data_IF_544617836764
#
_entry.id   IF_544617836764
#
_cell.length_a   1.000
_cell.length_b   1.000
_cell.length_c   1.000
_cell.angle_alpha   90.00
_cell.angle_beta   90.00
_cell.angle_gamma   90.00
#
_symmetry.space_group_name_H-M   'P 1'
#
loop_
_entity.id
_entity.type
_entity.pdbx_description
1 polymer ?
#
# COMPACT_ATOMS: atom_id res chain seq x y z
N UNK A 1 -19.86 8.18 -0.37
CA UNK A 1 -18.17 8.24 -0.81
C UNK A 1 -17.51 7.58 0.03
N UNK A 2 -17.82 7.08 1.16
CA UNK A 2 -16.72 6.25 2.41
C UNK A 2 -18.10 4.64 2.50
N UNK A 3 -16.79 3.62 2.57
CA UNK A 3 -17.47 2.69 2.71
C UNK A 3 -17.92 1.80 4.50
N UNK A 4 -18.51 1.20 4.38
CA UNK A 4 -19.71 1.40 5.59
C UNK A 4 -19.85 -0.42 5.98
N UNK A 5 -19.91 -0.29 7.15
CA UNK A 5 -20.25 -1.85 7.21
C UNK A 5 -19.04 -2.93 7.46
N UNK A 6 -19.37 -4.11 7.16
CA UNK A 6 -18.56 -5.54 6.37
C UNK A 6 -17.56 -5.05 5.74
N UNK A 7 -17.73 -4.42 4.61
CA UNK A 7 -16.51 -3.86 3.49
C UNK A 7 -15.58 -3.09 3.75
N UNK A 8 -16.19 -2.30 4.69
CA UNK A 8 -14.97 -1.29 5.65
C UNK A 8 -14.15 -2.35 6.32
N UNK A 9 -14.45 -2.54 7.42
CA UNK A 9 -13.96 -3.76 8.22
C UNK A 9 -13.09 -4.48 7.66
N UNK A 10 -13.01 -5.21 6.25
CA UNK A 10 -12.11 -6.28 5.66
C UNK A 10 -11.14 -5.12 4.76
N UNK A 11 -11.80 -4.20 4.38
CA UNK A 11 -10.78 -3.33 3.92
C UNK A 11 -9.37 -2.56 4.86
N UNK A 12 -9.85 -1.97 5.83
CA UNK A 12 -9.51 -1.54 7.13
C UNK A 12 -8.54 -2.70 7.53
N UNK A 13 -8.84 -3.63 7.68
CA UNK A 13 -7.97 -5.15 8.49
C UNK A 13 -6.95 -5.44 7.76
N UNK A 14 -7.11 -5.77 6.00
CA UNK A 14 -6.52 -5.66 4.99
C UNK A 14 -5.32 -4.74 4.86
N UNK A 15 -5.41 -3.42 4.80
CA UNK A 15 -4.71 -2.23 4.92
C UNK A 15 -4.25 -2.01 5.95
N UNK A 16 -4.30 -2.47 7.29
CA UNK A 16 -4.18 -2.60 8.71
C UNK A 16 -2.48 -3.74 8.14
N UNK A 17 -3.02 -5.05 7.73
CA UNK A 17 -1.99 -5.63 7.54
C UNK A 17 -0.77 -5.50 6.97
N UNK A 18 -1.17 -4.69 5.64
CA UNK A 18 -0.20 -4.28 4.68
C UNK A 18 0.48 -2.82 5.34
N UNK A 19 0.01 -2.24 6.16
CA UNK A 19 0.77 -1.46 7.24
C UNK A 19 1.30 -1.86 7.87
N UNK A 20 1.44 -3.31 8.83
CA UNK A 20 1.93 -3.64 9.38
C UNK A 20 3.55 -4.54 8.97
N UNK A 21 3.10 -4.71 7.66
CA UNK A 21 4.13 -5.74 6.84
C UNK A 21 4.98 -4.36 6.18
N UNK A 22 4.86 -3.58 6.08
CA UNK A 22 5.35 -1.95 5.44
C UNK A 22 6.16 -1.72 6.82
N UNK A 23 6.00 -1.64 8.14
CA UNK A 23 6.54 -1.57 9.54
C UNK A 23 7.70 -2.43 9.54
N UNK A 24 7.67 -3.82 9.49
CA UNK A 24 8.61 -4.58 9.24
C UNK A 24 9.60 -4.64 8.37
N UNK A 25 9.08 -4.91 6.84
CA UNK A 25 10.11 -5.55 5.40
C UNK A 25 10.61 -4.23 5.26
N UNK A 26 10.33 -3.13 5.80
CA UNK A 26 10.88 -1.64 5.37
C UNK A 26 12.22 -1.41 5.72
N UNK A 27 12.08 -1.72 7.32
CA UNK A 27 13.34 -1.53 7.90
C UNK A 27 14.62 -2.89 7.65
N UNK A 28 13.79 -3.82 7.56
CA UNK A 28 14.62 -4.95 7.67
C UNK A 28 15.61 -5.33 6.08
N UNK A 29 14.90 -4.59 4.55
CA UNK A 29 15.15 -3.96 3.58
C UNK A 29 16.69 -3.18 3.51
N UNK A 30 15.97 -2.14 4.47
CA UNK A 30 17.02 -1.21 4.64
C UNK A 30 18.64 -1.43 5.16
N UNK A 31 18.24 -2.77 6.20
CA UNK A 31 19.17 -3.02 7.25
C UNK A 31 20.09 -3.71 6.28
N UNK A 32 19.48 -4.61 5.18
CA UNK A 32 20.14 -5.88 4.66
C UNK A 32 20.85 -4.90 2.98
N UNK A 33 20.19 -3.76 2.70
CA UNK A 33 20.61 -3.12 1.71
C UNK A 33 22.18 -2.57 2.14
N UNK A 34 22.19 -1.89 3.87
CA UNK A 34 23.13 -1.47 4.36
C UNK A 34 24.37 -2.22 4.68
N UNK A 35 23.88 -3.48 4.79
CA UNK A 35 25.00 -4.71 5.28
C UNK A 35 25.99 -4.86 3.85
N UNK A 36 24.75 -5.28 2.46
CA UNK A 36 25.09 -5.60 1.54
C UNK A 36 26.48 -4.67 0.52
N UNK A 37 25.53 -3.13 0.56
CA UNK A 37 26.00 -2.09 0.05
C UNK A 37 27.02 -1.29 0.46
N UNK A 38 26.93 -1.07 1.60
CA UNK A 38 27.59 -0.26 3.01
C UNK A 38 27.43 0.71 2.53
N UNK A 39 27.68 2.04 3.16
CA UNK A 39 27.29 3.62 3.48
C UNK A 39 28.71 4.34 3.06
N UNK A 40 28.35 4.86 1.77
CA UNK A 40 29.41 5.55 1.27
C UNK A 40 29.88 6.74 1.19
N UNK A 41 28.73 7.40 2.02
CA UNK A 41 29.01 9.08 2.31
C UNK A 41 28.08 10.21 3.16
N UNK A 42 28.51 11.05 3.21
CA UNK A 42 27.58 12.11 4.51
C UNK A 42 26.11 12.57 3.16
N UNK A 43 26.09 12.24 1.62
CA UNK A 43 24.70 12.39 1.41
C UNK A 43 23.47 11.51 1.58
N UNK A 44 23.76 10.78 2.50
CA UNK A 44 22.51 9.85 3.26
C UNK A 44 22.49 10.41 4.01
N UNK A 45 22.49 11.38 5.20
CA UNK A 45 21.73 11.69 5.68
C UNK A 45 20.46 12.29 4.72
N UNK A 46 20.53 13.04 4.21
CA UNK A 46 19.22 14.34 3.47
C UNK A 46 18.38 12.33 3.02
N UNK A 47 18.91 11.69 2.52
CA UNK A 47 17.97 10.37 2.10
C UNK A 47 17.33 9.63 2.97
N UNK A 48 17.93 9.38 4.02
CA UNK A 48 17.70 8.95 5.54
C UNK A 48 16.20 9.55 5.83
N UNK A 49 16.46 11.23 6.17
CA UNK A 49 15.01 12.18 6.06
C UNK A 49 14.04 11.78 5.23
N UNK A 50 14.46 11.37 3.97
CA UNK A 50 13.10 11.28 2.44
C UNK A 50 12.16 10.09 2.68
N UNK A 51 13.59 9.05 3.03
CA UNK A 51 13.25 7.57 2.89
C UNK A 51 12.13 7.79 4.36
N UNK A 52 12.30 7.96 5.32
CA UNK A 52 11.48 8.33 6.93
C UNK A 52 10.00 8.56 6.16
N UNK A 53 9.97 10.09 5.35
CA UNK A 53 8.63 10.93 4.93
C UNK A 53 7.96 9.59 4.18
N UNK A 54 8.91 9.56 3.29
CA UNK A 54 8.17 8.29 2.31
C UNK A 54 7.27 6.92 3.22
N UNK A 55 8.34 6.34 4.21
CA UNK A 55 7.83 5.37 4.86
C UNK A 55 6.25 5.64 5.97
N UNK A 56 6.34 7.17 6.09
CA UNK A 56 5.07 7.62 6.95
C UNK A 56 3.98 8.00 5.97
N UNK A 57 4.45 8.44 4.86
CA UNK A 57 3.11 8.79 4.05
C UNK A 57 2.64 7.45 3.74
N UNK A 58 3.22 6.23 3.30
CA UNK A 58 2.95 5.15 2.90
C UNK A 58 2.28 4.50 3.90
N UNK A 59 2.56 4.46 5.45
CA UNK A 59 1.70 4.11 6.46
C UNK A 59 0.41 4.74 6.33
N UNK A 60 0.49 5.81 6.62
CA UNK A 60 -0.08 7.20 7.10
C UNK A 60 -1.81 6.86 5.41
N UNK A 61 -1.50 6.58 4.35
CA UNK A 61 -2.26 6.08 3.10
C UNK A 61 -2.95 4.92 3.21
N UNK A 62 -2.50 3.93 4.21
CA UNK A 62 -3.14 2.69 4.49
C UNK A 62 -4.65 2.70 4.98
N UNK A 63 -4.64 3.43 6.04
CA UNK A 63 -6.73 4.04 6.56
C UNK A 63 -7.36 4.88 5.65
N UNK A 64 -6.79 5.81 4.73
CA UNK A 64 -7.44 6.42 3.98
C UNK A 64 -7.77 5.87 2.96
N UNK A 65 -6.87 5.15 2.18
CA UNK A 65 -7.00 3.76 1.10
C UNK A 65 -8.24 2.80 1.24
N UNK A 66 -8.31 2.47 3.00
CA UNK A 66 -9.67 1.46 3.50
C UNK A 66 -10.58 2.04 3.17
N UNK A 67 -10.55 3.75 3.52
CA UNK A 67 -11.97 4.24 4.04
C UNK A 67 -12.45 4.61 2.73
N UNK A 68 -11.74 5.21 1.80
CA UNK A 68 -12.11 5.19 0.22
C UNK A 68 -13.22 4.67 -0.37
N UNK A 69 -13.79 4.42 -0.95
CA UNK A 69 -14.67 3.63 -1.77
C UNK A 69 -14.41 3.92 -3.14
N UNK A 70 -14.57 4.69 -4.18
CA UNK A 70 -13.87 4.25 -5.19
C UNK A 70 -12.81 4.59 -5.81
N UNK A 71 -12.10 3.66 -6.60
CA UNK A 71 -10.78 2.81 -6.82
C UNK A 71 -10.20 3.71 -7.35
N UNK A 72 -10.24 5.10 -8.20
CA UNK A 72 -9.92 6.25 -8.82
C UNK A 72 -8.71 6.47 -7.31
N UNK A 73 -10.02 7.38 -6.51
CA UNK A 73 -9.10 7.82 -4.96
C UNK A 73 -8.41 7.02 -4.56
N UNK A 74 -8.57 5.71 -4.38
CA UNK A 74 -7.68 4.73 -3.61
C UNK A 74 -5.89 4.69 -4.67
N UNK A 75 -6.48 4.86 -5.60
CA UNK A 75 -5.03 4.62 -6.76
C UNK A 75 -4.39 6.18 -6.55
N UNK A 76 -5.05 7.68 -6.29
CA UNK A 76 -4.73 8.87 -6.19
C UNK A 76 -3.53 9.10 -5.07
N UNK A 77 -4.42 8.56 -3.88
CA UNK A 77 -3.39 8.39 -2.51
C UNK A 77 -2.45 7.84 -2.37
N UNK A 78 -2.41 6.72 -3.18
CA UNK A 78 -1.15 5.58 -2.98
C UNK A 78 -0.36 6.01 -4.31
N UNK A 79 -0.69 6.86 -5.20
CA UNK A 79 0.49 7.35 -6.37
C UNK A 79 0.89 8.65 -5.52
N UNK A 80 0.21 9.15 -4.53
CA UNK A 80 1.29 10.53 -4.45
C UNK A 80 2.52 10.00 -3.37
N UNK A 81 2.46 9.42 -2.28
CA UNK A 81 3.89 8.60 -1.90
C UNK A 81 4.75 8.11 -2.44
N UNK A 82 4.36 7.49 -3.58
CA UNK A 82 4.95 6.72 -4.62
C UNK A 82 5.73 7.90 -5.64
N UNK A 83 5.30 8.80 -6.08
CA UNK A 83 5.79 9.90 -6.85
C UNK A 83 6.77 10.25 -6.20
N UNK A 84 6.46 10.65 -5.16
CA UNK A 84 7.58 11.85 -4.20
C UNK A 84 9.18 10.89 -4.10
N UNK A 85 8.41 9.14 -3.39
CA UNK A 85 10.00 8.71 -3.50
C UNK A 85 10.05 8.39 -4.75
N UNK A 86 9.76 8.35 -5.82
CA UNK A 86 10.09 8.49 -7.12
C UNK A 86 10.99 9.66 -7.27
N UNK A 87 10.48 10.50 -7.26
CA UNK A 87 11.16 12.14 -7.43
C UNK A 87 12.39 12.12 -6.52
N UNK A 88 12.64 11.80 -5.56
CA UNK A 88 13.54 11.94 -3.94
C UNK A 88 14.49 10.95 -4.42
N UNK A 89 14.74 10.07 -4.54
CA UNK A 89 15.00 8.66 -4.73
C UNK A 89 15.72 8.22 -6.24
N UNK A 90 15.05 8.74 -7.38
CA UNK A 90 15.52 8.44 -8.61
C UNK A 90 16.90 8.58 -8.72
N UNK A 91 17.08 9.75 -9.40
CA UNK A 91 18.62 10.16 -9.26
C UNK A 91 19.90 9.62 -8.48
N UNK A 92 19.65 9.37 -7.53
CA UNK A 92 20.57 8.69 -6.40
C UNK A 92 20.94 7.73 -5.96
N UNK A 93 19.22 6.87 -5.77
CA UNK A 93 19.56 5.79 -5.42
C UNK A 93 18.40 4.75 -6.18
N UNK A 94 18.64 4.42 -7.75
CA UNK A 94 17.78 3.61 -8.35
C UNK A 94 17.29 2.15 -7.50
N UNK A 95 18.23 1.53 -7.05
CA UNK A 95 17.43 0.42 -6.25
C UNK A 95 16.97 0.90 -4.92
N UNK A 96 17.01 1.70 -4.41
CA UNK A 96 16.31 2.07 -3.14
C UNK A 96 14.71 2.22 -3.63
N UNK A 97 14.75 3.59 -4.89
CA UNK A 97 13.91 3.32 -5.45
C UNK A 97 12.69 2.42 -5.62
N UNK A 98 13.43 1.40 -6.43
CA UNK A 98 12.70 0.03 -6.91
C UNK A 98 12.06 -0.35 -5.05
N UNK A 99 12.69 -0.13 -4.42
CA UNK A 99 12.62 -1.23 -3.12
C UNK A 99 11.05 -0.52 -2.44
N UNK A 100 11.11 1.24 -2.71
CA UNK A 100 9.83 1.92 -2.06
C UNK A 100 9.02 2.09 -2.55
N UNK A 101 8.78 1.78 -3.92
CA UNK A 101 7.60 1.75 -4.72
C UNK A 101 7.24 0.61 -5.49
N UNK A 102 8.25 -0.09 -5.94
CA UNK A 102 7.36 -1.47 -6.57
C UNK A 102 6.76 -2.18 -5.22
N UNK A 103 7.21 -2.59 -4.22
CA UNK A 103 7.37 -3.35 -2.68
C UNK A 103 6.02 -2.99 -2.55
N UNK A 104 5.91 -1.59 -1.67
CA UNK A 104 4.69 -0.89 -1.12
C UNK A 104 3.68 -0.98 -2.20
N UNK A 105 3.63 -0.36 -3.39
CA UNK A 105 2.64 -0.54 -4.42
C UNK A 105 2.32 -1.73 -4.94
N UNK A 106 2.82 -2.73 -5.38
CA UNK A 106 1.94 -4.16 -5.06
C UNK A 106 1.66 -4.47 -4.00
N UNK A 107 1.76 -4.48 -2.72
CA UNK A 107 1.03 -5.20 -1.51
C UNK A 107 -0.09 -4.25 -1.35
N UNK A 108 -0.31 -2.75 -1.38
CA UNK A 108 -1.77 -2.28 -1.67
C UNK A 108 -2.60 -2.45 -2.48
N UNK A 109 -1.86 -2.36 -3.43
CA UNK A 109 -2.61 -2.43 -4.90
C UNK A 109 -3.49 -4.46 -4.36
N UNK A 110 -2.49 -5.33 -4.01
CA UNK A 110 -3.07 -6.44 -3.52
C UNK A 110 -4.04 -6.34 -2.96
N UNK A 111 -4.19 -5.72 -1.39
CA UNK A 111 -4.71 -5.64 -0.55
C UNK A 111 -6.10 -4.60 -1.21
N UNK A 112 -6.28 -3.75 -1.76
CA UNK A 112 -7.09 -3.00 -2.41
C UNK A 112 -8.22 -4.25 -3.40
N UNK A 113 -7.63 -4.53 -4.25
CA UNK A 113 -8.30 -5.71 -5.17
C UNK A 113 -8.91 -6.89 -4.28
N UNK A 114 -8.16 -7.68 -3.07
CA UNK A 114 -8.65 -8.45 -2.19
C UNK A 114 -9.91 -7.90 -1.48
N UNK A 115 -9.99 -6.88 -0.98
CA UNK A 115 -10.65 -5.93 -0.16
C UNK A 115 -12.02 -5.82 -1.20
N UNK A 116 -12.05 -6.25 -2.71
CA UNK A 116 -13.42 -5.71 -3.65
C UNK A 116 -13.58 -6.85 -3.82
N UNK A 117 -12.55 -8.27 -3.88
CA UNK A 117 -13.11 -9.55 -4.02
C UNK A 117 -14.02 -9.92 -3.04
N UNK A 118 -13.54 -9.72 -1.78
CA UNK A 118 -14.19 -10.46 -0.38
C UNK A 118 -15.32 -9.44 0.06
N UNK A 119 -15.39 -8.39 -0.90
CA UNK A 119 -16.42 -7.21 -0.28
C UNK A 119 -17.40 -7.35 -1.38
N UNK A 120 -17.42 -7.84 -2.48
CA UNK A 120 -18.29 -8.23 -3.23
C UNK A 120 -19.19 -9.27 -2.97
N UNK A 121 -20.74 -9.44 -3.13
CA UNK A 121 -21.84 -10.53 -3.17
C UNK A 121 -22.10 -11.27 -4.30
N UNK A 122 -21.28 -12.71 -3.22
CA UNK A 122 -21.62 -13.90 -4.29
C UNK A 122 -22.80 -13.83 -5.22
N UNK A 123 -22.62 -14.72 -6.21
CA UNK A 123 -23.09 -14.58 -7.76
C UNK A 123 -24.57 -15.48 -6.66
N UNK A 124 -25.57 -14.10 -6.34
CA UNK A 124 -26.80 -14.71 -6.44
C UNK A 124 -27.33 -15.75 -6.71
N UNK A 125 -27.62 -16.71 -6.02
CA UNK A 125 -28.22 -18.34 -6.16
C UNK A 125 -29.75 -18.14 -6.96
N UNK A 126 -29.65 -18.53 -8.36
CA UNK A 126 -31.16 -18.09 -8.50
C UNK A 126 -32.22 -18.74 -7.82
N UNK A 127 -32.64 -17.31 -7.71
CA UNK A 127 -34.09 -17.92 -6.59
C UNK A 127 -34.65 -19.11 -7.69
N UNK A 128 -35.02 -20.64 -6.82
CA UNK A 128 -36.02 -20.86 -7.16
C UNK A 128 -37.26 -21.01 -6.40
N UNK A 129 -37.78 -19.46 -6.86
CA UNK A 129 -39.29 -19.88 -7.40
C UNK A 129 -39.94 -20.62 -8.48
N UNK A 130 -39.71 -21.83 -7.60
CA UNK A 130 -40.10 -22.64 -8.31
C UNK A 130 -42.06 -22.31 -8.03
N UNK A 131 -42.42 -21.43 -9.33
CA UNK A 131 -44.18 -20.99 -9.04
C UNK A 131 -44.82 -22.71 -8.83
N UNK A 132 -45.03 -22.67 -7.82
CA UNK A 132 -46.07 -24.04 -7.69
C UNK A 132 -46.87 -23.25 -8.42
N UNK A 133 -47.59 -23.66 -9.28
CA UNK A 133 -48.53 -24.32 -10.80
C UNK A 133 -49.77 -25.05 -9.87
#
# INVERSE_FOLDING_TARGET
MFLRGMPLLIALLLQLLVALLLWTLMPLGMNWYRDTIGFTSHRDIGLGIAQFHVFWMLIGAQPLIAVLRPLWAKLLVLAIPLAFATWTLMHNHPLRMLYFTVGPGLLTLAAIFASRRLSSPGPSLPSTDTADA
#
